data_IF_862606201287
#
_entry.id   IF_862606201287
#
_cell.length_a   1.000
_cell.length_b   1.000
_cell.length_c   1.000
_cell.angle_alpha   90.00
_cell.angle_beta   90.00
_cell.angle_gamma   90.00
#
_symmetry.space_group_name_H-M   'P 1'
#
loop_
_entity.id
_entity.type
_entity.pdbx_description
1 polymer ?
#
# COMPACT_ATOMS: atom_id res chain seq x y z
N UNK A 1 4.19 -11.99 -15.02
CA UNK A 1 4.25 -12.92 -13.69
C UNK A 1 4.35 -14.21 -13.51
N UNK A 2 3.67 -14.74 -14.05
CA UNK A 2 3.42 -16.07 -13.50
C UNK A 2 4.46 -17.17 -14.17
N UNK A 3 5.54 -16.89 -14.83
CA UNK A 3 6.42 -17.23 -15.29
C UNK A 3 7.62 -16.75 -14.36
N UNK A 4 7.62 -15.80 -13.58
CA UNK A 4 8.35 -15.38 -12.74
C UNK A 4 8.25 -15.38 -11.32
N UNK A 5 7.01 -16.50 -10.96
CA UNK A 5 6.23 -16.79 -9.57
C UNK A 5 5.99 -15.75 -8.58
N UNK A 6 5.74 -14.24 -9.46
CA UNK A 6 5.00 -13.28 -8.63
C UNK A 6 3.69 -13.27 -8.10
N UNK A 7 2.99 -12.98 -7.35
CA UNK A 7 2.17 -12.52 -6.72
C UNK A 7 1.88 -11.61 -7.20
N UNK A 8 0.72 -11.19 -6.53
CA UNK A 8 0.28 -9.23 -6.12
C UNK A 8 0.43 -8.88 -5.00
N UNK A 9 1.20 -8.11 -4.69
CA UNK A 9 1.75 -7.45 -3.75
C UNK A 9 2.93 -8.08 -3.33
N UNK A 10 3.71 -8.69 -3.58
CA UNK A 10 5.32 -9.37 -4.30
C UNK A 10 6.32 -8.12 -4.01
N UNK A 11 7.68 -8.61 -3.48
CA UNK A 11 8.26 -7.56 -4.07
C UNK A 11 9.26 -8.16 -4.82
N UNK A 12 9.33 -7.27 -5.55
CA UNK A 12 10.20 -7.80 -7.06
C UNK A 12 11.11 -6.42 -7.50
N UNK A 13 12.80 -7.44 -7.42
CA UNK A 13 13.61 -6.76 -7.89
C UNK A 13 13.87 -6.77 -9.30
N UNK A 14 14.39 -5.15 -9.62
CA UNK A 14 14.67 -5.10 -10.79
C UNK A 14 16.16 -4.62 -11.23
N UNK A 15 16.79 -5.27 -11.99
CA UNK A 15 18.74 -5.06 -12.31
C UNK A 15 18.82 -4.55 -13.58
N UNK A 16 19.35 -3.77 -13.99
CA UNK A 16 19.63 -3.21 -15.24
C UNK A 16 21.32 -3.49 -15.47
N UNK A 17 22.02 -3.54 -17.18
CA UNK A 17 23.31 -4.01 -17.12
C UNK A 17 24.43 -3.20 -16.32
N UNK A 18 24.06 -1.67 -16.11
CA UNK A 18 24.92 -1.20 -15.45
C UNK A 18 25.18 -1.62 -14.09
N UNK A 19 24.49 -2.56 -13.34
CA UNK A 19 24.84 -3.23 -11.65
C UNK A 19 23.51 -2.69 -11.00
N UNK A 20 23.26 -1.25 -11.40
CA UNK A 20 22.08 -1.32 -10.27
C UNK A 20 20.92 -1.55 -9.96
N UNK A 21 20.46 -1.79 -9.13
CA UNK A 21 19.33 -2.85 -8.69
C UNK A 21 17.86 -1.93 -7.83
N UNK A 22 17.17 -1.80 -8.18
CA UNK A 22 15.87 -1.67 -7.15
C UNK A 22 14.81 -2.41 -6.80
N UNK A 23 14.04 -2.12 -6.01
CA UNK A 23 12.91 -3.21 -5.29
C UNK A 23 11.75 -2.63 -5.33
N UNK A 24 10.93 -2.89 -5.68
CA UNK A 24 9.53 -2.27 -5.35
C UNK A 24 8.56 -3.52 -5.62
N UNK A 25 7.30 -3.14 -4.80
CA UNK A 25 5.89 -3.83 -4.84
C UNK A 25 5.12 -4.06 -6.35
N UNK A 26 5.38 -5.29 -6.12
CA UNK A 26 4.34 -5.61 -7.55
C UNK A 26 2.86 -5.52 -7.67
N UNK A 27 2.18 -4.70 -8.53
CA UNK A 27 0.90 -5.18 -8.91
C UNK A 27 0.87 -5.62 -10.37
N UNK A 28 -0.28 -6.65 -10.16
CA UNK A 28 -0.17 -7.37 -11.38
C UNK A 28 -1.56 -7.07 -12.15
N UNK A 29 -0.78 -6.57 -13.37
CA UNK A 29 -2.20 -5.87 -14.13
C UNK A 29 -2.27 -6.61 -15.74
N UNK A 30 -3.52 -6.70 -16.29
CA UNK A 30 -3.60 -6.83 -17.83
C UNK A 30 -3.50 -5.68 -18.73
N UNK A 31 -3.40 -4.43 -18.04
CA UNK A 31 -3.08 -3.05 -18.89
C UNK A 31 -2.02 -2.54 -19.12
N UNK A 32 -0.71 -3.95 -18.82
CA UNK A 32 0.27 -3.68 -19.75
C UNK A 32 0.74 -4.21 -20.29
N UNK A 33 1.58 -4.02 -21.89
CA UNK A 33 2.14 -5.44 -22.44
C UNK A 33 2.84 -6.34 -21.90
N UNK A 34 2.45 -7.75 -22.40
CA UNK A 34 3.43 -8.22 -22.00
C UNK A 34 5.18 -8.09 -22.48
N UNK A 35 6.07 -8.53 -21.53
CA UNK A 35 7.07 -8.00 -21.65
C UNK A 35 7.36 -6.81 -21.02
N UNK A 36 6.55 -5.77 -20.46
CA UNK A 36 7.13 -4.49 -19.92
C UNK A 36 6.38 -4.75 -18.81
N UNK A 37 6.86 -3.76 -17.98
CA UNK A 37 6.29 -3.17 -16.14
C UNK A 37 6.59 -1.43 -16.64
N UNK A 38 5.73 -1.21 -15.99
CA UNK A 38 6.05 0.10 -15.54
C UNK A 38 6.03 0.38 -13.82
N UNK A 39 6.92 1.17 -13.89
CA UNK A 39 7.45 1.94 -12.37
C UNK A 39 7.51 3.19 -12.07
N UNK A 40 6.66 4.25 -11.51
CA UNK A 40 6.64 5.27 -11.21
C UNK A 40 8.02 5.79 -10.90
N UNK A 41 8.72 6.97 -11.58
CA UNK A 41 10.05 7.44 -11.08
C UNK A 41 10.62 8.40 -10.19
N UNK A 42 9.51 8.77 -9.67
CA UNK A 42 9.52 9.82 -8.13
C UNK A 42 9.72 9.39 -6.86
N UNK A 43 10.48 8.33 -6.95
CA UNK A 43 10.83 7.89 -5.29
C UNK A 43 12.25 7.99 -5.10
N UNK A 44 13.06 8.68 -4.43
CA UNK A 44 14.12 8.72 -3.65
C UNK A 44 14.62 7.99 -2.46
N UNK A 45 16.24 8.43 -2.15
CA UNK A 45 16.60 7.42 -0.95
C UNK A 45 16.47 8.14 0.33
N UNK A 46 15.17 9.46 -0.14
CA UNK A 46 14.28 9.64 1.34
C UNK A 46 13.36 9.33 1.88
N UNK A 47 12.93 8.51 1.07
CA UNK A 47 11.20 7.90 1.05
C UNK A 47 11.14 6.34 0.51
N UNK A 48 12.44 5.70 0.41
CA UNK A 48 12.38 4.45 0.00
C UNK A 48 14.07 3.92 0.26
N UNK A 49 14.29 2.54 0.64
CA UNK A 49 15.21 2.18 0.40
C UNK A 49 16.21 1.78 -0.65
N UNK A 50 15.23 0.87 -1.73
CA UNK A 50 16.13 1.04 -3.11
C UNK A 50 14.62 1.14 -4.02
N UNK A 51 14.28 2.22 -4.07
CA UNK A 51 13.24 2.58 -5.09
C UNK A 51 13.55 3.64 -5.84
N UNK A 52 14.55 3.68 -6.14
CA UNK A 52 15.07 5.08 -6.60
C UNK A 52 15.32 4.36 -8.60
N UNK A 53 13.66 4.44 -9.51
CA UNK A 53 14.12 3.71 -10.51
C UNK A 53 14.94 4.54 -11.37
N UNK A 54 15.17 5.86 -11.47
CA UNK A 54 16.62 6.60 -12.15
C UNK A 54 17.30 5.91 -11.97
N UNK A 55 18.11 5.16 -10.91
CA UNK A 55 19.13 4.16 -10.99
C UNK A 55 19.40 3.22 -11.96
N UNK A 56 18.48 3.20 -12.45
CA UNK A 56 18.40 1.86 -13.98
C UNK A 56 18.53 2.22 -15.23
N UNK A 57 18.64 3.86 -15.49
CA UNK A 57 18.22 4.04 -16.40
C UNK A 57 19.83 4.70 -16.89
N UNK A 58 20.05 4.00 -18.11
CA UNK A 58 21.81 4.45 -18.75
C UNK A 58 22.01 5.46 -19.08
N UNK A 59 23.28 6.17 -18.90
CA UNK A 59 23.24 7.22 -19.42
C UNK A 59 23.75 7.71 -21.12
N UNK A 60 22.53 7.77 -21.69
CA UNK A 60 22.44 7.45 -23.22
C UNK A 60 21.68 8.73 -23.45
N UNK A 61 21.73 9.61 -24.32
CA UNK A 61 20.96 10.73 -25.00
C UNK A 61 21.47 10.67 -26.18
N UNK A 62 20.18 11.14 -26.84
CA UNK A 62 19.66 11.55 -27.89
C UNK A 62 20.77 12.22 -28.84
N UNK A 63 21.65 12.09 -29.51
CA UNK A 63 22.92 12.61 -30.02
C UNK A 63 22.68 14.23 -30.58
N UNK A 64 21.41 14.96 -30.73
CA UNK A 64 21.11 15.98 -31.35
C UNK A 64 20.40 16.86 -30.60
N UNK A 65 19.17 16.05 -29.75
CA UNK A 65 18.59 17.23 -28.59
C UNK A 65 19.30 17.08 -27.76
N UNK A 66 20.33 16.33 -27.25
CA UNK A 66 20.49 15.95 -25.99
C UNK A 66 19.67 15.24 -24.63
N UNK A 67 18.40 14.87 -25.46
CA UNK A 67 17.40 14.19 -24.81
C UNK A 67 17.82 13.00 -23.96
N UNK A 68 17.37 12.71 -22.55
CA UNK A 68 17.99 11.43 -21.84
C UNK A 68 16.88 10.49 -21.99
N UNK A 69 17.54 8.94 -22.47
CA UNK A 69 16.79 8.16 -22.36
C UNK A 69 16.02 7.39 -21.51
N UNK A 70 15.08 7.94 -20.45
CA UNK A 70 14.32 8.16 -19.20
C UNK A 70 13.40 7.06 -19.14
N UNK A 71 12.64 6.73 -20.26
CA UNK A 71 11.92 6.02 -20.36
C UNK A 71 11.34 4.73 -20.81
N UNK A 72 12.39 3.78 -20.93
CA UNK A 72 12.52 2.51 -21.55
C UNK A 72 14.03 1.72 -21.39
N UNK A 73 14.02 1.40 -20.62
CA UNK A 73 15.14 0.58 -20.06
C UNK A 73 15.08 -0.84 -19.80
N UNK A 74 16.00 -1.85 -20.52
CA UNK A 74 15.93 -2.93 -20.83
C UNK A 74 16.32 -3.56 -18.79
N UNK A 75 15.78 -4.55 -17.97
CA UNK A 75 16.00 -4.80 -17.35
C UNK A 75 15.63 -6.43 -16.86
N UNK A 76 16.26 -7.04 -15.95
CA UNK A 76 16.30 -8.36 -15.66
C UNK A 76 15.42 -8.37 -14.47
N UNK A 77 14.27 -9.43 -13.90
CA UNK A 77 13.64 -9.28 -13.15
C UNK A 77 13.08 -10.39 -11.99
N UNK A 78 13.21 -10.38 -11.16
CA UNK A 78 13.03 -11.70 -10.21
C UNK A 78 12.03 -11.30 -8.54
N UNK A 79 11.63 -12.17 -8.38
CA UNK A 79 10.77 -12.40 -7.42
C UNK A 79 12.20 -11.63 -6.19
N UNK A 80 11.81 -11.13 -4.96
CA UNK A 80 12.89 -10.25 -3.99
C UNK A 80 12.05 -11.22 -2.83
N UNK A 81 12.66 -12.32 -2.09
CA UNK A 81 11.99 -13.07 -0.92
C UNK A 81 12.64 -12.59 -0.22
N UNK A 82 11.26 -12.52 0.78
CA UNK A 82 11.56 -11.84 2.41
C UNK A 82 10.78 -12.70 3.30
N UNK A 83 11.28 -13.04 4.50
CA UNK A 83 10.45 -13.70 5.79
C UNK A 83 9.40 -12.75 6.15
N UNK A 84 9.45 -11.57 6.35
CA UNK A 84 8.35 -11.16 6.96
C UNK A 84 7.99 -9.76 5.53
N UNK A 85 6.58 -9.41 6.01
CA UNK A 85 6.25 -8.46 5.49
C UNK A 85 5.75 -7.29 6.15
N UNK A 86 5.74 -6.01 6.26
CA UNK A 86 4.99 -4.82 7.45
C UNK A 86 4.72 -4.35 6.91
N UNK A 87 3.39 -3.26 7.57
CA UNK A 87 2.67 -2.22 7.10
C UNK A 87 2.58 -1.38 8.14
N UNK A 88 2.77 -0.38 8.55
CA UNK A 88 2.63 0.55 9.40
C UNK A 88 2.27 1.78 8.81
N UNK A 89 1.57 2.72 9.94
CA UNK A 89 1.07 4.03 10.13
C UNK A 89 1.50 4.54 11.17
N UNK A 90 1.76 6.08 11.40
CA UNK A 90 2.86 6.86 12.14
C UNK A 90 2.49 8.16 12.11
N UNK A 91 2.36 8.88 13.92
CA UNK A 91 2.18 10.50 13.48
C UNK A 91 3.56 11.04 13.49
N UNK A 92 4.59 10.33 14.15
CA UNK A 92 5.90 10.86 13.75
C UNK A 92 6.86 10.28 12.48
N UNK A 93 7.12 10.71 11.79
CA UNK A 93 8.27 10.97 11.03
C UNK A 93 9.07 9.02 10.95
N UNK A 94 9.35 8.09 9.96
CA UNK A 94 10.00 7.17 10.34
C UNK A 94 11.26 7.42 10.31
N UNK A 95 12.12 6.80 10.96
CA UNK A 95 13.63 7.04 10.93
C UNK A 95 14.33 5.51 11.04
N UNK A 96 15.54 5.65 11.17
CA UNK A 96 16.01 4.22 11.25
C UNK A 96 15.60 2.81 11.08
N UNK A 97 14.76 2.88 9.82
CA UNK A 97 14.26 1.53 9.16
C UNK A 97 14.81 0.66 9.19
N UNK A 98 15.32 -0.24 10.05
CA UNK A 98 16.54 -1.20 9.86
C UNK A 98 15.35 -2.94 9.48
N UNK A 99 15.14 -2.73 8.19
CA UNK A 99 14.31 -3.73 6.93
C UNK A 99 15.38 -3.46 5.33
N UNK A 100 15.26 -4.58 5.16
CA UNK A 100 15.39 -4.58 3.64
C UNK A 100 14.89 -4.36 2.43
N UNK A 101 13.51 -3.93 2.95
CA UNK A 101 12.73 -2.88 1.91
C UNK A 101 11.86 -2.28 3.13
N UNK A 102 12.02 -1.15 2.15
CA UNK A 102 10.96 0.33 2.93
C UNK A 102 10.46 1.06 2.19
N UNK A 103 9.51 2.04 2.43
CA UNK A 103 9.15 2.84 1.18
C UNK A 103 8.05 3.66 2.49
N UNK A 104 8.08 4.71 2.67
CA UNK A 104 7.47 5.88 3.14
C UNK A 104 6.78 7.03 2.76
N UNK A 105 5.61 7.34 2.59
CA UNK A 105 4.93 8.31 2.66
C UNK A 105 3.97 9.09 3.23
N UNK A 106 4.22 10.47 2.79
CA UNK A 106 3.01 11.14 4.07
C UNK A 106 2.27 10.87 3.80
N UNK A 107 1.38 11.38 4.89
CA UNK A 107 -0.12 10.88 4.84
C UNK A 107 -1.28 12.15 6.02
N UNK A 108 -2.41 11.65 5.81
CA UNK A 108 -3.13 12.96 6.68
C UNK A 108 -3.15 12.29 7.77
N UNK A 109 -2.66 13.51 8.67
CA UNK A 109 -1.92 12.83 10.06
C UNK A 109 -0.67 12.53 10.70
N UNK A 110 -0.08 12.28 9.58
CA UNK A 110 1.15 11.53 9.90
C UNK A 110 1.97 10.73 8.31
N UNK A 111 2.43 9.42 8.55
CA UNK A 111 3.05 8.70 7.50
C UNK A 111 2.26 7.54 7.30
N UNK A 112 2.87 6.55 6.22
CA UNK A 112 2.42 5.22 6.15
C UNK A 112 3.29 5.04 5.91
N UNK A 113 3.91 3.08 5.83
CA UNK A 113 5.13 2.81 5.38
C UNK A 113 4.74 1.31 5.34
N UNK A 114 5.65 0.90 4.12
CA UNK A 114 5.41 -0.64 3.83
C UNK A 114 6.96 -1.08 3.92
N UNK A 115 7.02 -2.53 4.16
CA UNK A 115 8.43 -3.08 4.71
C UNK A 115 8.59 -4.44 4.41
N UNK A 116 9.94 -4.99 4.16
CA UNK A 116 9.93 -6.25 3.93
C UNK A 116 11.44 -6.32 4.83
N UNK A 117 11.19 -7.79 5.74
CA UNK A 117 12.36 -8.15 6.56
C UNK A 117 12.86 -9.65 5.78
N UNK A 118 14.00 -9.61 5.99
CA UNK A 118 15.26 -10.72 5.61
C UNK A 118 15.01 -11.36 6.49
N UNK A 119 14.49 -11.15 7.79
CA UNK A 119 14.65 -11.83 9.54
C UNK A 119 13.28 -12.12 9.79
N UNK A 120 12.87 -12.88 10.72
CA UNK A 120 11.24 -12.96 11.33
C UNK A 120 11.49 -13.13 12.58
N UNK A 121 12.41 -13.29 13.16
CA UNK A 121 12.94 -13.01 14.74
C UNK A 121 13.21 -11.79 15.29
N UNK A 122 12.98 -10.83 14.82
CA UNK A 122 12.69 -9.59 15.47
C UNK A 122 11.51 -9.08 16.93
N UNK A 123 11.91 -8.80 17.45
CA UNK A 123 11.37 -7.94 18.76
C UNK A 123 10.06 -6.65 17.82
N UNK A 124 9.66 -6.82 17.30
CA UNK A 124 8.43 -5.71 17.28
C UNK A 124 8.30 -4.83 17.58
N UNK A 125 8.02 -5.05 18.91
CA UNK A 125 7.72 -4.02 19.89
C UNK A 125 9.56 -2.98 19.39
N UNK A 126 9.81 -3.40 20.62
CA UNK A 126 11.25 -3.05 20.17
C UNK A 126 11.22 -2.05 19.18
N UNK A 127 11.22 -2.58 17.84
CA UNK A 127 11.84 -2.19 16.79
C UNK A 127 10.75 -0.80 16.33
N UNK A 128 9.30 -0.97 16.65
CA UNK A 128 8.49 -0.64 16.15
C UNK A 128 8.62 1.19 16.95
N UNK A 129 8.84 1.07 18.47
CA UNK A 129 9.16 2.17 19.29
C UNK A 129 10.59 3.07 18.96
N UNK A 130 11.23 2.49 18.34
CA UNK A 130 12.51 2.62 17.55
C UNK A 130 12.45 3.58 16.38
N UNK A 131 11.87 3.07 15.68
CA UNK A 131 11.16 3.56 14.29
C UNK A 131 10.56 4.27 14.15
N UNK A 132 9.66 4.67 15.14
CA UNK A 132 8.35 5.70 15.24
C UNK A 132 8.74 6.72 15.85
N UNK A 133 9.52 6.83 16.59
CA UNK A 133 10.34 7.57 18.26
C UNK A 133 8.96 7.81 19.01
N UNK A 134 8.76 6.57 19.63
CA UNK A 134 7.73 5.74 20.55
C UNK A 134 8.32 5.55 22.14
N UNK A 135 8.05 7.10 23.18
CA UNK A 135 8.34 6.32 24.10
C UNK A 135 8.30 4.85 24.60
N UNK A 136 9.20 4.52 25.70
CA UNK A 136 8.85 3.35 26.40
C UNK A 136 7.65 3.68 27.29
N UNK A 137 7.07 3.97 27.96
CA UNK A 137 6.14 4.65 29.14
C UNK A 137 4.75 4.77 28.02
N UNK A 138 4.42 4.44 26.84
CA UNK A 138 3.73 4.50 25.71
C UNK A 138 3.04 3.60 25.99
N UNK A 139 1.49 3.49 25.98
CA UNK A 139 0.76 1.98 26.41
C UNK A 139 0.56 1.39 25.13
N UNK A 140 1.18 0.11 24.67
CA UNK A 140 0.72 -0.66 23.21
C UNK A 140 -0.24 -1.54 23.58
N UNK A 141 -1.22 -1.62 22.69
CA UNK A 141 -1.98 -2.86 22.62
C UNK A 141 -1.48 -3.46 21.15
N UNK A 142 -1.83 -4.75 21.89
CA UNK A 142 -1.36 -5.77 20.85
C UNK A 142 -1.89 -6.99 21.00
N UNK A 143 -1.03 -7.88 18.93
CA UNK A 143 -1.19 -9.03 19.78
C UNK A 143 -0.31 -9.94 18.78
N UNK A 144 0.36 -10.72 19.31
CA UNK A 144 1.55 -11.92 18.28
C UNK A 144 0.50 -13.54 18.10
N UNK A 145 0.67 -13.84 16.95
CA UNK A 145 0.23 -15.88 16.94
C UNK A 145 1.70 -15.93 16.38
N UNK A 146 2.43 -16.78 17.03
CA UNK A 146 3.77 -17.58 16.90
C UNK A 146 3.57 -18.80 16.19
N UNK A 147 2.32 -18.84 15.52
CA UNK A 147 1.87 -20.04 14.45
C UNK A 147 1.96 -19.45 13.48
N UNK A 148 1.48 -17.97 12.90
CA UNK A 148 0.86 -17.83 11.71
C UNK A 148 2.30 -16.87 11.25
N UNK A 149 3.08 -16.39 12.53
CA UNK A 149 3.79 -15.06 12.31
C UNK A 149 3.19 -13.56 12.67
N UNK A 150 2.33 -13.87 12.76
CA UNK A 150 1.37 -12.55 12.53
C UNK A 150 1.37 -11.55 14.22
N UNK A 151 1.80 -10.59 13.62
CA UNK A 151 2.23 -9.44 14.80
C UNK A 151 1.29 -8.50 14.48
N UNK A 152 0.71 -8.05 15.72
CA UNK A 152 -0.17 -6.63 15.49
C UNK A 152 -0.02 -5.44 16.69
N UNK A 153 0.70 -4.37 16.36
CA UNK A 153 0.72 -3.44 17.67
C UNK A 153 0.03 -2.48 17.18
N UNK A 154 -0.45 -1.60 18.28
CA UNK A 154 -1.02 -0.33 18.21
C UNK A 154 -0.42 0.61 19.33
N UNK A 155 0.31 1.67 19.27
CA UNK A 155 0.40 2.44 20.16
C UNK A 155 -0.15 3.78 20.94
N UNK A 156 -0.65 4.16 22.08
CA UNK A 156 -1.95 4.88 22.40
C UNK A 156 -1.06 5.77 23.70
N UNK A 157 -0.98 7.46 23.34
CA UNK A 157 -0.96 8.14 24.54
C UNK A 157 -1.92 8.65 25.31
N UNK A 158 -2.47 8.11 26.15
CA UNK A 158 -3.70 8.23 26.77
C UNK A 158 -5.06 7.96 25.37
N UNK A 159 -5.91 9.08 24.57
CA UNK A 159 -6.60 8.34 23.86
C UNK A 159 -6.13 8.98 22.28
N UNK A 160 -4.89 9.49 21.87
CA UNK A 160 -4.38 9.58 21.57
C UNK A 160 -3.30 8.59 20.17
N UNK A 161 -3.75 8.05 19.36
CA UNK A 161 -3.23 6.82 18.48
C UNK A 161 -1.72 7.47 17.45
N UNK A 162 -0.77 6.78 18.52
CA UNK A 162 0.36 7.23 18.02
C UNK A 162 1.14 6.77 16.53
N UNK A 163 0.78 4.99 16.16
CA UNK A 163 0.96 4.52 15.07
C UNK A 163 0.32 2.69 15.41
N UNK A 164 0.63 2.26 14.54
CA UNK A 164 0.53 1.45 13.98
C UNK A 164 1.45 0.30 13.70
N UNK A 165 1.83 -1.17 14.05
CA UNK A 165 2.68 -1.65 13.03
C UNK A 165 2.20 -3.49 12.94
N UNK A 166 2.18 -3.69 11.69
CA UNK A 166 1.27 -5.20 11.41
C UNK A 166 2.41 -5.42 10.21
N UNK A 167 2.61 -6.76 11.01
CA UNK A 167 3.60 -7.78 10.28
C UNK A 167 3.59 -8.94 9.87
N UNK A 168 3.61 -10.10 8.62
CA UNK A 168 2.95 -10.81 8.47
C UNK A 168 3.52 -12.03 7.67
N UNK A 169 3.78 -13.30 7.38
CA UNK A 169 4.65 -13.90 6.68
C UNK A 169 4.14 -13.88 5.24
N UNK A 170 3.00 -12.91 4.97
CA UNK A 170 2.35 -12.97 3.21
C UNK A 170 2.14 -11.01 3.71
N UNK A 171 2.04 -10.67 1.86
CA UNK A 171 1.80 -9.30 2.25
C UNK A 171 0.97 -9.22 3.15
N UNK A 172 0.97 -7.57 4.05
CA UNK A 172 -0.21 -7.42 5.01
C UNK A 172 -1.59 -7.07 4.23
N UNK A 173 -2.89 -7.40 5.36
CA UNK A 173 -4.01 -7.50 4.30
C UNK A 173 -4.44 -6.36 5.72
N UNK A 174 -4.65 -5.40 5.27
CA UNK A 174 -5.55 -4.38 5.99
C UNK A 174 -5.68 -2.82 5.67
N UNK A 175 -6.99 -2.48 5.88
CA UNK A 175 -7.52 -1.11 5.05
C UNK A 175 -6.35 -0.19 5.56
N UNK A 176 -5.62 -0.04 4.46
CA UNK A 176 -4.33 1.52 4.51
C UNK A 176 -5.39 2.45 4.91
N UNK A 177 -6.20 3.20 3.65
CA UNK A 177 -6.37 4.07 3.89
C UNK A 177 -7.31 4.75 4.88
N UNK A 178 -7.74 3.92 5.58
CA UNK A 178 -9.09 3.71 7.10
C UNK A 178 -8.07 3.66 8.26
N UNK A 179 -6.92 3.23 8.07
CA UNK A 179 -5.58 3.18 9.12
C UNK A 179 -5.26 4.70 9.51
N UNK A 180 -4.67 5.17 8.13
CA UNK A 180 -4.39 6.80 7.81
C UNK A 180 -5.11 7.62 8.17
N UNK A 181 -6.21 7.33 7.91
CA UNK A 181 -7.64 8.58 8.39
C UNK A 181 -7.55 7.90 10.36
N UNK A 182 -7.29 7.14 10.68
CA UNK A 182 -7.57 7.07 12.22
C UNK A 182 -6.09 7.90 13.29
N UNK A 183 -5.16 8.38 12.26
CA UNK A 183 -4.09 8.92 12.75
C UNK A 183 -4.55 10.55 13.30
N UNK A 184 -5.60 11.37 12.94
CA UNK A 184 -6.39 12.27 13.38
C UNK A 184 -7.65 11.92 14.26
N UNK A 185 -7.66 10.60 14.84
CA UNK A 185 -9.16 10.63 15.39
C UNK A 185 -8.75 10.12 16.67
N UNK A 186 -9.75 10.66 18.14
CA UNK A 186 -9.20 10.29 19.26
C UNK A 186 -10.12 8.62 19.64
N UNK A 187 -8.94 7.66 20.33
CA UNK A 187 -9.44 6.44 20.07
C UNK A 187 -9.96 6.27 21.72
N UNK A 188 -10.88 6.90 22.35
CA UNK A 188 -11.61 6.65 23.40
C UNK A 188 -12.15 5.75 23.86
N UNK A 189 -12.64 4.91 22.95
CA UNK A 189 -13.67 3.66 23.02
C UNK A 189 -12.56 2.40 23.39
N UNK A 190 -12.55 1.76 23.85
CA UNK A 190 -11.78 0.12 23.49
C UNK A 190 -11.84 -0.78 22.74
N UNK A 191 -13.64 -0.41 22.09
CA UNK A 191 -13.97 -0.78 20.94
C UNK A 191 -13.26 -0.66 19.05
N UNK A 192 -12.87 0.78 19.42
CA UNK A 192 -12.37 1.25 18.62
C UNK A 192 -10.73 1.07 18.37
N UNK A 193 -10.03 0.92 19.54
CA UNK A 193 -8.80 0.52 19.63
C UNK A 193 -8.61 -1.14 19.17
N UNK A 194 -9.90 -1.86 19.35
CA UNK A 194 -9.93 -3.15 18.48
C UNK A 194 -9.82 -3.32 16.72
N UNK A 195 -10.63 -2.03 16.53
CA UNK A 195 -10.73 -2.18 15.08
C UNK A 195 -9.57 -1.52 14.48
N UNK A 196 -8.46 -1.09 15.39
CA UNK A 196 -6.99 -0.67 14.68
C UNK A 196 -6.20 -1.89 14.97
N UNK A 197 -6.34 -2.98 15.92
CA UNK A 197 -5.59 -3.86 15.86
C UNK A 197 -6.14 -5.22 15.11
N UNK A 198 -7.24 -4.69 14.50
CA UNK A 198 -7.55 -5.39 13.40
C UNK A 198 -7.09 -5.26 11.68
N UNK A 199 -7.09 -3.80 11.75
CA UNK A 199 -7.07 -3.27 10.86
C UNK A 199 -7.43 -2.76 9.46
N UNK A 200 -8.69 -2.58 10.44
CA UNK A 200 -10.14 -2.26 9.10
C UNK A 200 -11.05 -1.90 10.35
N UNK A 201 -11.97 -1.11 9.52
CA UNK A 201 -13.30 -0.54 10.42
C UNK A 201 -14.18 -1.74 10.79
N UNK A 202 -15.06 -1.35 11.79
CA UNK A 202 -15.83 -2.26 12.36
C UNK A 202 -17.16 -2.31 11.54
N UNK A 203 -17.96 -3.63 11.69
CA UNK A 203 -19.02 -4.13 10.45
C UNK A 203 -19.91 -2.43 10.23
N UNK A 204 -20.53 -2.04 11.12
CA UNK A 204 -20.93 -0.36 11.17
C UNK A 204 -20.11 0.70 10.22
N UNK A 205 -18.95 0.28 9.88
CA UNK A 205 -18.53 1.46 8.63
C UNK A 205 -17.40 0.99 8.28
N UNK A 206 -17.85 0.11 6.89
CA UNK A 206 -17.54 -0.78 6.17
C UNK A 206 -16.39 -0.14 5.29
N UNK A 207 -15.25 -0.76 4.90
CA UNK A 207 -14.24 -0.27 4.44
C UNK A 207 -14.25 0.17 2.73
N UNK A 208 -14.38 1.42 2.21
CA UNK A 208 -14.55 1.85 1.18
C UNK A 208 -13.38 1.25 -0.09
N UNK A 209 -12.90 0.67 0.22
CA UNK A 209 -11.65 0.14 -0.62
C UNK A 209 -11.07 0.79 -1.03
N UNK A 210 -10.18 0.76 -2.43
CA UNK A 210 -9.10 1.30 -3.21
C UNK A 210 -10.26 2.29 -3.08
N UNK A 211 -9.48 3.59 -3.22
CA UNK A 211 -10.35 5.38 -3.81
C UNK A 211 -10.21 5.09 -5.50
N UNK A 212 -11.36 5.13 -5.80
CA UNK A 212 -11.39 5.23 -7.26
C UNK A 212 -12.34 6.58 -7.67
N UNK A 213 -13.04 7.23 -7.13
CA UNK A 213 -13.22 8.43 -7.03
C UNK A 213 -12.76 9.09 -5.77
N UNK A 214 -11.75 10.36 -6.69
CA UNK A 214 -10.67 11.15 -5.53
C UNK A 214 -11.79 12.05 -5.03
N UNK A 215 -12.47 12.73 -6.09
CA UNK A 215 -13.10 13.92 -5.81
C UNK A 215 -14.25 13.71 -4.52
N UNK A 216 -14.75 12.31 -4.61
CA UNK A 216 -15.99 12.22 -3.76
C UNK A 216 -15.36 10.89 -2.35
N UNK A 217 -14.06 10.81 -2.70
CA UNK A 217 -13.51 9.73 -2.05
C UNK A 217 -14.09 8.58 -1.86
N UNK A 218 -15.07 8.23 -3.18
CA UNK A 218 -15.38 6.64 -3.14
C UNK A 218 -14.29 5.53 -3.27
N UNK A 219 -14.48 4.52 -2.82
CA UNK A 219 -13.88 3.04 -3.12
C UNK A 219 -14.40 2.09 -3.92
N UNK A 220 -13.97 1.21 -4.16
CA UNK A 220 -14.12 -0.13 -5.39
C UNK A 220 -15.18 -0.85 -4.74
N UNK A 221 -14.97 -0.92 -2.68
CA UNK A 221 -16.20 -1.23 -2.44
C UNK A 221 -17.33 -1.37 -2.24
N UNK A 222 -17.52 0.58 -2.44
CA UNK A 222 -18.77 0.73 -2.55
C UNK A 222 -19.50 0.65 -3.48
N UNK A 223 -18.89 1.02 -4.64
CA UNK A 223 -18.81 0.99 -5.96
C UNK A 223 -19.29 -0.41 -6.36
N UNK A 224 -18.95 -1.26 -5.97
CA UNK A 224 -19.33 -2.61 -6.06
C UNK A 224 -20.82 -3.12 -4.98
N UNK A 225 -20.38 -2.23 -3.96
CA UNK A 225 -22.52 -2.51 -3.27
C UNK A 225 -23.17 -1.96 -4.05
N UNK A 226 -22.71 -0.69 -4.21
CA UNK A 226 -24.05 0.03 -5.34
C UNK A 226 -23.88 -0.98 -6.58
N UNK A 227 -23.66 -1.56 -7.35
CA UNK A 227 -23.48 -2.13 -7.94
C UNK A 227 -24.57 -3.67 -7.59
N UNK A 228 -24.25 -4.02 -6.77
CA UNK A 228 -24.90 -5.25 -5.83
C UNK A 228 -26.80 -5.20 -5.70
N UNK A 229 -26.55 -4.05 -5.85
CA UNK A 229 -27.85 -3.37 -5.79
C UNK A 229 -28.40 -2.94 -6.57
N UNK A 230 -28.01 -3.10 -7.47
CA UNK A 230 -28.74 -2.76 -8.99
C UNK A 230 -28.14 -1.48 -9.76
N UNK A 231 -27.18 -0.73 -9.47
CA UNK A 231 -26.42 0.15 -10.29
C UNK A 231 -26.14 -0.21 -11.38
N UNK A 232 -26.81 -0.52 -12.72
CA UNK A 232 -25.28 -0.97 -13.83
C UNK A 232 -25.44 -0.26 -15.10
N UNK A 233 -25.14 1.13 -14.59
CA UNK A 233 -24.77 2.21 -15.32
C UNK A 233 -23.73 3.19 -14.57
N UNK A 234 -22.64 3.64 -15.53
CA UNK A 234 -21.59 5.05 -14.41
C UNK A 234 -22.56 6.28 -13.95
N UNK A 235 -23.49 6.48 -14.97
CA UNK A 235 -24.45 7.06 -14.37
C UNK A 235 -25.47 6.91 -12.85
N UNK A 236 -25.52 5.64 -13.09
CA UNK A 236 -26.73 4.93 -11.47
C UNK A 236 -25.67 5.42 -10.93
N UNK A 237 -24.49 4.77 -10.48
CA UNK A 237 -23.35 5.07 -9.50
C UNK A 237 -23.03 6.32 -9.59
N UNK A 238 -22.91 7.03 -10.01
CA UNK A 238 -23.08 8.52 -10.07
C UNK A 238 -24.37 9.22 -9.42
N UNK A 239 -25.51 8.66 -9.60
CA UNK A 239 -26.46 9.26 -8.90
C UNK A 239 -26.43 8.79 -7.36
N UNK A 240 -25.82 7.49 -6.99
CA UNK A 240 -26.01 7.05 -5.90
C UNK A 240 -24.24 7.58 -4.76
N UNK A 241 -23.05 7.67 -5.78
CA UNK A 241 -22.24 7.97 -5.10
C UNK A 241 -21.80 9.16 -5.38
N UNK A 242 -22.23 9.92 -6.09
CA UNK A 242 -21.67 11.40 -6.62
C UNK A 242 -20.30 10.70 -7.57
N UNK A 243 -19.85 9.84 -7.40
CA UNK A 243 -18.40 8.73 -8.23
C UNK A 243 -18.92 9.34 -9.68
N UNK A 244 -17.87 10.12 -10.28
CA UNK A 244 -18.05 10.45 -11.79
C UNK A 244 -18.29 11.40 -12.41
N UNK A 245 -19.31 12.10 -11.13
CA UNK A 245 -20.11 13.29 -11.46
C UNK A 245 -18.81 14.64 -11.76
N UNK A 246 -18.07 14.96 -10.95
CA UNK A 246 -16.88 16.15 -11.44
C UNK A 246 -15.95 15.83 -11.91
N UNK A 247 -14.80 15.46 -12.16
CA UNK A 247 -13.76 15.75 -12.76
C UNK A 247 -14.28 14.36 -14.47
N UNK A 248 -14.60 13.26 -13.58
CA UNK A 248 -14.84 12.47 -14.82
C UNK A 248 -13.63 11.14 -14.84
N UNK A 249 -12.46 11.57 -14.65
CA UNK A 249 -11.72 10.93 -14.44
C UNK A 249 -11.33 9.25 -13.78
N UNK A 250 -12.72 8.96 -13.34
CA UNK A 250 -12.82 7.90 -12.99
C UNK A 250 -13.78 6.94 -13.61
N UNK A 251 -14.40 7.43 -14.51
CA UNK A 251 -15.79 7.17 -15.09
C UNK A 251 -15.39 5.50 -15.99
N UNK A 252 -14.10 5.57 -16.62
CA UNK A 252 -13.72 4.38 -17.15
C UNK A 252 -13.91 3.20 -16.21
N UNK A 253 -13.07 3.59 -14.47
CA UNK A 253 -12.86 2.50 -14.22
C UNK A 253 -13.99 2.17 -13.39
N UNK A 254 -15.18 2.88 -13.20
CA UNK A 254 -16.36 2.47 -12.49
C UNK A 254 -17.20 1.65 -13.50
N UNK A 255 -16.99 1.83 -14.79
CA UNK A 255 -17.26 0.89 -15.96
C UNK A 255 -16.92 -0.48 -15.83
N UNK A 256 -15.30 -0.56 -15.84
CA UNK A 256 -14.79 -1.79 -15.48
C UNK A 256 -15.06 -2.61 -14.21
N UNK A 257 -15.45 -2.16 -12.74
CA UNK A 257 -15.86 -2.39 -11.54
C UNK A 257 -17.41 -3.25 -12.29
N UNK A 258 -17.86 -2.58 -12.54
CA UNK A 258 -19.51 -2.71 -13.22
C UNK A 258 -19.89 -3.95 -13.99
N UNK A 259 -18.87 -3.91 -14.79
CA UNK A 259 -18.37 -5.15 -15.86
C UNK A 259 -18.34 -6.49 -15.04
N UNK A 260 -17.07 -6.16 -14.41
CA UNK A 260 -16.24 -7.36 -13.36
C UNK A 260 -17.73 -8.37 -12.59
N UNK A 261 -18.06 -6.98 -11.98
CA UNK A 261 -19.48 -7.45 -10.71
C UNK A 261 -20.62 -8.47 -11.88
N UNK A 262 -20.86 -7.84 -13.02
CA UNK A 262 -21.73 -9.04 -13.75
C UNK A 262 -21.17 -9.88 -14.20
N UNK A 263 -20.08 -10.28 -15.09
CA UNK A 263 -19.25 -11.40 -15.27
C UNK A 263 -19.62 -12.74 -13.94
N UNK A 264 -18.88 -12.11 -12.87
CA UNK A 264 -18.96 -12.79 -11.41
C UNK A 264 -20.97 -13.66 -11.15
N UNK A 265 -21.72 -12.62 -11.56
CA UNK A 265 -23.04 -12.89 -11.02
C UNK A 265 -23.33 -13.56 -12.06
N UNK A 266 -23.05 -13.94 -13.08
CA UNK A 266 -23.35 -15.23 -14.57
C UNK A 266 -23.22 -16.58 -14.62
N UNK A 267 -21.73 -16.78 -13.17
CA UNK A 267 -21.06 -17.78 -12.86
C UNK A 267 -21.53 -18.44 -11.90
#
# INVERSE_FOLDING_TARGET
AAQYRIADADLVEFSAENGARVIVRALLTERQSRGSVFVPMHWTGENSSLGRIDALVPSITDPVSGQPALKHVPVAMKRYAVKAYGFAVSVAKPANLDAAYWVIAKADGGWRVELGFEQDNIDWETWARKAFAIPADVEVTGYADARSGDTRLAFFAGQHFLGALFVAASPVAVSRNWLVGQLREQQAETAKRYALIAGRPSADRPDPGAIVCSCFSVGVNQITGAVRQGCSTVEAVGTTLSAGTNCGSCRSEIRRIIDACHVLAAE
#
